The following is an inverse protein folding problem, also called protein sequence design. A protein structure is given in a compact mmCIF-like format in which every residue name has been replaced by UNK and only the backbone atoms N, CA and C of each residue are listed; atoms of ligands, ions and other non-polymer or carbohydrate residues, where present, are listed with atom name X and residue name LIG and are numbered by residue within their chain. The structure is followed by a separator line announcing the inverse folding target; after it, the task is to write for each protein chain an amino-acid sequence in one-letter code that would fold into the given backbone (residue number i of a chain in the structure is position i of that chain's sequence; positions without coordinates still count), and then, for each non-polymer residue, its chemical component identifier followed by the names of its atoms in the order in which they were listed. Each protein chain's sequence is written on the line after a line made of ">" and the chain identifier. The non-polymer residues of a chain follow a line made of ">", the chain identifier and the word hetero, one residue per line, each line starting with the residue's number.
data_IF_333646289396
#
_entry.id   IF_333646289396
#
_cell.length_a   1.000
_cell.length_b   1.000
_cell.length_c   1.000
_cell.angle_alpha   90.00
_cell.angle_beta   90.00
_cell.angle_gamma   90.00
#
_symmetry.space_group_name_H-M   'P 1'
#
loop_
_entity.id
_entity.type
_entity.pdbx_description
1 polymer ?
#
# COMPACT_ATOMS: atom_id res chain seq x y z
N UNK A 1 27.52 -16.28 -10.18
CA UNK A 1 28.00 -14.61 -10.27
C UNK A 1 27.30 -13.63 -10.34
N UNK A 2 27.62 -12.42 -10.77
CA UNK A 2 26.32 -11.12 -11.15
C UNK A 2 26.99 -10.68 -12.55
N UNK A 3 26.25 -10.64 -13.23
CA UNK A 3 26.16 -9.90 -14.86
C UNK A 3 25.69 -8.57 -14.69
N UNK A 4 26.09 -7.37 -15.31
CA UNK A 4 26.19 -5.92 -15.22
C UNK A 4 25.39 -5.75 -16.39
N UNK A 5 24.28 -5.25 -16.79
CA UNK A 5 23.74 -4.32 -17.86
C UNK A 5 23.69 -3.10 -17.80
N UNK A 6 24.39 -2.33 -18.65
CA UNK A 6 24.39 -0.96 -18.85
C UNK A 6 23.69 -0.80 -20.76
N UNK A 7 23.17 0.25 -20.50
CA UNK A 7 23.21 1.15 -21.98
C UNK A 7 24.91 1.58 -22.48
N UNK A 8 24.33 1.58 -24.06
CA UNK A 8 25.90 2.11 -24.00
C UNK A 8 25.49 3.83 -24.62
N UNK A 9 24.35 3.83 -24.24
CA UNK A 9 24.16 5.56 -24.35
C UNK A 9 23.80 5.98 -23.15
N UNK A 10 24.44 7.11 -22.35
CA UNK A 10 23.97 8.17 -21.86
C UNK A 10 22.05 8.30 -21.87
N UNK A 11 21.58 7.92 -20.39
CA UNK A 11 19.92 8.26 -20.32
C UNK A 11 19.67 6.88 -20.87
N UNK A 12 20.55 5.63 -21.90
CA UNK A 12 19.41 4.87 -22.32
C UNK A 12 18.75 3.90 -21.44
N UNK A 13 18.01 3.15 -22.23
CA UNK A 13 16.55 2.49 -21.31
C UNK A 13 17.29 0.49 -21.58
N UNK A 14 16.81 -0.02 -20.67
CA UNK A 14 17.06 -1.59 -20.65
C UNK A 14 15.67 -1.96 -21.22
N UNK A 15 15.18 -2.55 -22.24
CA UNK A 15 13.68 -3.56 -22.00
C UNK A 15 14.36 -5.13 -21.75
N UNK A 16 13.29 -5.42 -20.72
CA UNK A 16 13.41 -6.72 -20.38
C UNK A 16 11.95 -7.27 -21.03
N UNK A 17 12.30 -7.94 -22.51
CA UNK A 17 11.33 -8.62 -23.08
C UNK A 17 10.65 -9.93 -22.63
N UNK A 18 11.29 -10.91 -21.60
CA UNK A 18 10.59 -11.81 -20.91
C UNK A 18 9.49 -11.55 -19.62
N UNK A 19 10.21 -9.88 -19.14
CA UNK A 19 8.33 -9.94 -18.25
C UNK A 19 7.85 -9.26 -19.31
N UNK A 20 6.65 -9.36 -18.62
CA UNK A 20 4.90 -8.56 -18.88
C UNK A 20 4.81 -7.91 -17.25
N UNK A 21 4.54 -6.80 -17.49
CA UNK A 21 3.85 -5.81 -16.19
C UNK A 21 2.11 -5.47 -16.66
N UNK A 22 1.75 -4.55 -16.04
CA UNK A 22 0.45 -4.62 -16.11
C UNK A 22 -0.05 -3.72 -17.27
N UNK A 23 1.10 -2.97 -17.45
CA UNK A 23 1.22 -1.90 -18.57
C UNK A 23 2.40 -2.36 -19.86
N UNK A 24 1.89 -3.27 -19.78
CA UNK A 24 3.27 -3.88 -21.17
C UNK A 24 4.41 -4.76 -20.81
N UNK A 25 5.43 -4.35 -21.75
CA UNK A 25 7.08 -5.27 -21.28
C UNK A 25 7.37 -3.30 -21.07
N UNK A 26 8.35 -3.80 -19.72
CA UNK A 26 8.78 -3.15 -18.84
C UNK A 26 10.04 -2.47 -19.58
N UNK A 27 10.75 -1.20 -19.24
CA UNK A 27 11.71 -0.80 -19.99
C UNK A 27 12.47 0.46 -18.72
N UNK A 28 13.39 -0.18 -18.17
CA UNK A 28 14.39 0.27 -17.26
C UNK A 28 15.10 1.19 -17.37
N UNK A 29 15.38 2.22 -16.69
CA UNK A 29 16.65 3.55 -16.65
C UNK A 29 17.66 2.75 -15.69
N UNK A 30 18.78 3.08 -15.81
CA UNK A 30 19.67 2.69 -15.01
C UNK A 30 20.83 1.64 -15.48
N UNK A 31 20.87 0.40 -14.27
CA UNK A 31 21.91 -0.55 -14.47
C UNK A 31 20.70 -1.38 -14.19
N UNK A 32 20.72 -2.99 -15.10
CA UNK A 32 20.45 -4.44 -14.91
C UNK A 32 21.40 -5.62 -14.20
N UNK A 33 21.23 -5.76 -12.99
CA UNK A 33 22.27 -7.07 -12.45
C UNK A 33 21.33 -7.98 -12.93
N UNK A 34 21.85 -9.31 -13.03
CA UNK A 34 21.49 -10.53 -13.03
C UNK A 34 22.25 -11.46 -12.62
N UNK A 35 21.52 -12.42 -11.24
CA UNK A 35 22.11 -12.93 -10.02
C UNK A 35 21.51 -14.86 -10.74
N UNK A 36 22.09 -15.65 -10.76
CA UNK A 36 21.64 -17.14 -10.42
C UNK A 36 20.96 -17.20 -8.67
N UNK A 37 20.23 -17.46 -8.68
CA UNK A 37 19.70 -18.15 -7.57
C UNK A 37 19.40 -19.52 -7.30
N UNK A 38 19.20 -20.18 -6.21
CA UNK A 38 18.47 -21.49 -6.26
C UNK A 38 17.35 -21.80 -6.85
N UNK A 39 16.76 -20.71 -7.02
CA UNK A 39 15.38 -21.06 -7.58
C UNK A 39 15.17 -20.35 -8.89
N UNK A 40 16.19 -19.87 -9.08
CA UNK A 40 16.07 -18.91 -10.46
C UNK A 40 16.73 -17.70 -10.68
N UNK A 41 15.96 -16.90 -11.71
CA UNK A 41 17.19 -15.76 -11.61
C UNK A 41 16.90 -14.34 -10.76
N UNK A 42 17.54 -13.96 -10.10
CA UNK A 42 17.43 -12.84 -9.69
C UNK A 42 17.45 -11.28 -10.56
N UNK A 43 16.80 -10.25 -10.71
CA UNK A 43 16.90 -9.35 -11.74
C UNK A 43 16.83 -8.39 -10.66
N UNK A 44 17.97 -7.20 -10.48
CA UNK A 44 17.78 -6.16 -9.68
C UNK A 44 18.47 -4.84 -11.17
N UNK A 45 17.07 -3.94 -10.62
CA UNK A 45 18.06 -2.96 -10.72
C UNK A 45 18.32 -1.43 -9.84
N UNK A 46 19.33 -1.00 -10.35
CA UNK A 46 20.26 0.14 -9.66
C UNK A 46 19.58 1.24 -10.49
N UNK A 47 18.89 1.96 -10.46
CA UNK A 47 18.19 3.54 -10.68
C UNK A 47 18.96 4.70 -9.42
N UNK A 48 18.58 5.97 -10.16
CA UNK A 48 18.68 7.22 -9.55
C UNK A 48 17.21 7.20 -8.84
N UNK A 49 17.32 7.74 -7.53
CA UNK A 49 16.01 7.70 -6.84
C UNK A 49 14.79 8.59 -7.39
N UNK A 50 15.27 10.05 -8.33
CA UNK A 50 14.39 10.53 -8.54
C UNK A 50 13.82 10.21 -10.04
N UNK A 51 14.69 9.50 -10.68
CA UNK A 51 14.57 8.71 -12.03
C UNK A 51 13.46 7.27 -11.96
N UNK A 52 13.56 6.88 -10.36
CA UNK A 52 12.92 5.54 -9.82
C UNK A 52 11.59 6.50 -9.60
N UNK A 53 10.97 7.86 -8.93
CA UNK A 53 9.92 8.18 -8.95
C UNK A 53 9.13 8.60 -10.48
N UNK A 54 9.37 8.94 -11.40
CA UNK A 54 9.16 9.16 -12.48
C UNK A 54 8.09 7.93 -12.81
N UNK A 55 9.01 7.09 -12.57
CA UNK A 55 8.12 5.33 -12.79
C UNK A 55 7.14 4.97 -11.79
N UNK A 56 7.65 5.43 -10.27
CA UNK A 56 6.57 5.15 -9.41
C UNK A 56 5.03 6.02 -9.28
N UNK A 57 5.66 7.52 -9.93
CA UNK A 57 4.44 8.36 -9.36
C UNK A 57 3.23 7.96 -10.43
N UNK A 58 3.57 7.64 -11.65
CA UNK A 58 2.54 7.04 -12.82
C UNK A 58 1.90 5.91 -12.35
N UNK A 59 2.89 4.97 -11.91
CA UNK A 59 2.22 3.59 -11.05
C UNK A 59 1.28 3.68 -10.02
N UNK A 60 1.59 4.83 -9.36
CA UNK A 60 0.70 4.75 -7.92
C UNK A 60 -0.41 6.01 -7.97
N UNK A 61 -0.58 6.61 -8.78
CA UNK A 61 -1.83 7.84 -9.22
C UNK A 61 -2.14 8.16 -10.86
N UNK A 62 -2.89 8.20 -11.12
CA UNK A 62 -3.10 8.86 -12.96
C UNK A 62 -2.40 9.89 -12.61
N UNK A 63 -1.79 9.83 -14.11
CA UNK A 63 -1.21 11.10 -14.40
C UNK A 63 -2.22 12.01 -15.17
N UNK A 64 -3.34 12.06 -14.92
CA UNK A 64 -4.25 12.95 -15.92
C UNK A 64 -4.87 13.85 -13.78
N UNK A 65 -4.34 13.14 -12.98
CA UNK A 65 -4.55 14.29 -11.48
C UNK A 65 -3.98 15.56 -11.90
N UNK A 66 -4.24 16.77 -10.71
CA UNK A 66 -3.65 17.95 -10.54
C UNK A 66 -2.50 18.03 -10.35
N UNK A 67 -1.43 18.72 -11.07
CA UNK A 67 -0.09 18.48 -10.75
C UNK A 67 0.07 19.03 -9.18
N UNK A 68 -0.70 19.61 -8.22
CA UNK A 68 -0.30 19.54 -7.01
C UNK A 68 -0.56 18.57 -6.22
N UNK A 69 -1.51 17.48 -6.57
CA UNK A 69 -1.42 16.38 -6.31
C UNK A 69 -0.41 15.28 -6.71
N UNK A 70 -0.38 15.23 -7.88
CA UNK A 70 0.93 14.47 -8.34
C UNK A 70 2.41 14.94 -7.54
N UNK A 71 2.45 16.21 -7.32
CA UNK A 71 3.46 16.90 -6.48
C UNK A 71 3.15 16.26 -4.94
N UNK A 72 2.35 16.28 -4.41
CA UNK A 72 2.75 15.84 -3.06
C UNK A 72 2.12 14.10 -3.21
N UNK A 73 1.90 13.21 -4.00
CA UNK A 73 2.25 11.96 -4.43
C UNK A 73 3.69 11.44 -4.32
N UNK A 74 4.78 13.19 -4.91
CA UNK A 74 6.10 12.60 -5.43
C UNK A 74 7.07 12.25 -4.38
N UNK A 75 6.75 13.53 -3.24
CA UNK A 75 7.18 14.05 -2.07
C UNK A 75 6.50 12.67 -1.22
N UNK A 76 5.41 12.18 -1.01
CA UNK A 76 4.85 11.07 -0.21
C UNK A 76 5.81 9.36 -0.71
N UNK A 77 5.92 9.40 -2.03
CA UNK A 77 6.34 8.43 -2.77
C UNK A 77 8.29 8.48 -2.23
N UNK A 78 8.60 9.68 -2.65
CA UNK A 78 9.98 9.67 -2.34
C UNK A 78 10.57 9.56 -1.23
N UNK A 79 9.78 10.51 0.10
CA UNK A 79 10.02 9.78 1.67
C UNK A 79 9.33 8.28 2.25
N UNK A 80 8.79 7.79 1.44
CA UNK A 80 8.68 6.31 1.32
C UNK A 80 9.86 5.83 1.21
N UNK A 81 10.26 5.70 0.08
CA UNK A 81 11.24 5.32 -0.45
C UNK A 81 12.50 5.35 -0.09
N UNK A 82 13.05 6.63 0.88
CA UNK A 82 14.52 7.44 1.37
C UNK A 82 14.24 6.55 2.57
N UNK A 83 13.13 6.07 3.11
CA UNK A 83 13.27 5.14 4.47
C UNK A 83 13.21 4.07 3.88
N UNK A 84 12.94 3.31 3.53
CA UNK A 84 13.37 2.03 2.47
C UNK A 84 14.79 1.52 2.31
N UNK A 85 15.63 2.68 1.55
CA UNK A 85 17.08 2.96 1.39
C UNK A 85 17.35 2.93 2.65
N UNK A 86 17.10 3.20 3.66
CA UNK A 86 18.02 3.01 4.99
C UNK A 86 17.40 2.12 6.04
N UNK A 87 16.64 1.18 5.21
CA UNK A 87 16.22 -0.37 5.87
C UNK A 87 17.15 -1.33 5.50
N UNK A 88 16.86 -2.58 5.54
CA UNK A 88 17.76 -3.60 5.49
C UNK A 88 16.91 -4.84 4.49
N UNK A 89 15.54 -4.58 4.43
CA UNK A 89 14.62 -5.42 3.89
C UNK A 89 15.23 -6.79 3.02
N UNK A 90 15.60 -6.45 1.83
CA UNK A 90 16.50 -7.14 0.99
C UNK A 90 17.93 -7.03 0.99
N UNK A 91 18.45 -6.91 1.88
CA UNK A 91 20.17 -6.56 1.91
C UNK A 91 20.78 -7.80 1.69
N UNK A 92 20.18 -9.33 1.94
CA UNK A 92 20.64 -10.66 1.14
C UNK A 92 20.63 -10.94 -0.06
N UNK A 93 20.29 -9.70 -0.73
CA UNK A 93 19.60 -10.00 -2.02
C UNK A 93 20.73 -8.51 -2.94
N UNK A 94 21.18 -7.66 -2.07
CA UNK A 94 21.73 -6.63 -2.48
C UNK A 94 20.81 -5.15 -2.92
N UNK A 95 19.42 -5.59 -2.46
CA UNK A 95 18.15 -4.89 -2.98
C UNK A 95 17.88 -4.02 -1.83
N UNK A 96 16.81 -2.69 -1.80
CA UNK A 96 16.41 -1.96 -0.62
C UNK A 96 14.64 -2.60 -0.75
N UNK A 97 13.89 -2.45 -2.47
CA UNK A 97 12.27 -2.99 -1.97
C UNK A 97 12.53 -3.89 -3.51
N UNK A 98 11.08 -4.49 -3.65
CA UNK A 98 10.63 -4.71 -4.51
C UNK A 98 9.53 -3.91 -5.38
N UNK A 99 9.40 -4.60 -6.89
CA UNK A 99 8.72 -3.79 -7.78
C UNK A 99 6.99 -3.92 -7.34
N UNK A 100 6.50 -4.66 -6.90
CA UNK A 100 5.36 -4.96 -6.29
C UNK A 100 4.61 -3.70 -5.09
N UNK A 101 3.56 -4.59 -4.68
CA UNK A 101 2.41 -3.69 -3.37
C UNK A 101 2.85 -4.14 -2.31
N UNK A 102 3.90 -4.72 -2.23
CA UNK A 102 4.64 -4.65 -0.84
C UNK A 102 5.58 -3.14 -0.34
N UNK A 103 5.81 -2.57 -1.40
CA UNK A 103 6.48 -1.37 -1.36
C UNK A 103 5.93 -0.55 -2.28
N UNK A 104 6.42 0.13 -3.27
CA UNK A 104 5.48 1.16 -4.12
C UNK A 104 5.62 -0.07 -5.84
N UNK A 105 4.41 0.00 -6.21
CA UNK A 105 4.33 -0.50 -7.38
C UNK A 105 5.29 0.34 -8.33
N UNK A 106 6.14 -0.42 -9.45
CA UNK A 106 7.21 0.04 -10.11
C UNK A 106 7.02 -0.51 -11.47
N UNK A 107 5.78 0.31 -12.40
CA UNK A 107 5.52 -0.62 -13.44
C UNK A 107 6.52 -0.68 -14.87
N UNK A 108 7.14 0.65 -14.95
CA UNK A 108 8.31 0.82 -15.99
C UNK A 108 8.08 0.65 -16.95
N UNK A 109 6.80 0.94 -17.47
CA UNK A 109 6.10 1.00 -18.52
C UNK A 109 6.10 2.65 -19.52
N UNK A 110 5.84 3.27 -18.83
CA UNK A 110 5.26 4.75 -19.42
C UNK A 110 6.18 5.62 -18.31
N UNK A 111 5.95 6.89 -18.79
CA UNK A 111 7.02 8.14 -18.26
C UNK A 111 5.51 9.12 -18.95
N UNK A 112 5.00 10.52 -18.09
CA UNK A 112 3.97 11.53 -18.47
C UNK A 112 4.75 12.55 -18.07
N UNK A 113 4.78 13.14 -18.69
CA UNK A 113 5.23 15.05 -18.52
C UNK A 113 4.63 15.56 -17.51
N UNK A 114 3.50 15.41 -17.19
CA UNK A 114 3.03 15.65 -15.41
C UNK A 114 3.55 15.30 -14.76
N UNK A 115 4.05 14.21 -14.36
CA UNK A 115 4.32 13.19 -13.60
C UNK A 115 6.05 13.21 -13.25
N UNK A 116 6.51 13.39 -14.74
CA UNK A 116 7.93 14.22 -14.53
C UNK A 116 8.07 15.46 -14.04
N UNK A 117 7.49 16.25 -14.28
CA UNK A 117 7.34 17.30 -13.73
C UNK A 117 7.05 18.02 -12.36
N UNK A 118 6.14 17.18 -11.95
CA UNK A 118 6.00 16.65 -10.40
C UNK A 118 6.92 16.59 -9.22
N UNK A 119 7.71 15.32 -9.89
CA UNK A 119 9.09 14.76 -9.59
C UNK A 119 9.71 16.39 -9.85
N UNK A 120 10.12 16.20 -11.05
CA UNK A 120 11.62 17.40 -11.04
C UNK A 120 11.17 18.93 -10.11
N UNK A 121 10.01 19.47 -10.24
CA UNK A 121 9.50 20.67 -9.25
C UNK A 121 9.45 20.39 -7.45
N UNK A 122 9.22 19.17 -7.23
CA UNK A 122 9.17 18.51 -5.79
C UNK A 122 11.34 18.17 -5.34
N UNK A 123 12.18 18.50 -6.25
CA UNK A 123 13.25 17.43 -5.89
C UNK A 123 14.13 17.31 -4.89
N UNK A 124 14.09 16.23 -3.98
CA UNK A 124 14.78 16.09 -2.92
C UNK A 124 14.33 16.74 -1.49
N UNK A 125 12.33 16.83 -1.49
CA UNK A 125 11.94 17.07 -0.98
C UNK A 125 10.85 16.08 -0.24
N UNK A 126 11.07 15.92 1.34
CA UNK A 126 11.08 14.90 2.11
C UNK A 126 9.83 15.49 3.25
N UNK A 127 9.31 14.47 3.56
CA UNK A 127 8.20 14.83 5.04
C UNK A 127 9.64 14.40 6.07
N UNK A 128 9.04 15.57 7.19
CA UNK A 128 10.06 14.98 8.51
C UNK A 128 8.93 15.40 9.67
N UNK A 129 9.68 14.68 10.50
CA UNK A 129 8.94 14.36 11.75
C UNK A 129 10.01 14.74 12.92
N UNK A 130 10.45 16.20 13.34
CA UNK A 130 11.40 15.89 14.59
C UNK A 130 12.78 16.12 13.89
N UNK A 131 12.61 16.38 12.59
CA UNK A 131 14.28 15.56 11.58
C UNK A 131 14.62 14.76 10.72
N UNK A 132 13.34 13.89 11.27
CA UNK A 132 13.35 12.42 10.57
C UNK A 132 12.46 12.19 9.96
N UNK A 133 12.78 11.62 8.97
CA UNK A 133 11.87 11.47 7.58
C UNK A 133 10.95 10.52 8.14
N UNK A 134 9.47 10.97 7.61
CA UNK A 134 8.06 9.84 8.40
C UNK A 134 8.05 8.96 7.55
N UNK A 135 6.75 7.89 8.33
CA UNK A 135 6.60 6.51 7.39
C UNK A 135 5.71 7.33 6.40
N UNK A 136 5.46 7.58 5.62
CA UNK A 136 4.43 8.62 4.20
C UNK A 136 3.87 7.59 3.83
N UNK A 137 2.65 6.98 4.48
CA UNK A 137 1.98 5.84 3.44
C UNK A 137 1.00 6.62 2.93
N UNK A 138 0.35 6.17 2.24
CA UNK A 138 -0.63 6.66 1.37
C UNK A 138 -1.46 5.61 0.74
N UNK A 139 -2.77 6.03 0.22
CA UNK A 139 -3.72 5.07 0.08
C UNK A 139 -5.10 5.99 -1.43
N UNK A 140 -5.46 5.14 -2.00
CA UNK A 140 -6.62 5.38 -2.58
C UNK A 140 -7.65 6.28 -2.37
N UNK A 141 -8.27 5.86 -1.46
CA UNK A 141 -9.31 5.99 -0.65
C UNK A 141 -9.86 5.73 0.23
N UNK A 142 -10.18 6.11 1.23
CA UNK A 142 -10.49 6.13 2.93
C UNK A 142 -11.86 5.76 2.63
N UNK A 143 -12.44 5.48 3.87
CA UNK A 143 -14.19 5.29 4.46
C UNK A 143 -14.23 6.90 5.13
N UNK A 144 -13.72 8.03 5.18
CA UNK A 144 -13.89 9.47 5.68
C UNK A 144 -13.34 9.13 6.80
N UNK A 145 -12.60 8.29 7.65
CA UNK A 145 -11.49 8.40 8.81
C UNK A 145 -10.37 7.82 8.66
N UNK A 146 -9.34 8.51 9.39
CA UNK A 146 -7.98 8.25 9.05
C UNK A 146 -8.22 6.77 10.46
N UNK A 147 -6.54 6.22 10.32
CA UNK A 147 -5.86 5.04 11.40
C UNK A 147 -4.71 5.85 11.87
N UNK A 148 -4.41 5.60 13.09
CA UNK A 148 -2.71 5.80 13.56
C UNK A 148 -2.40 4.57 13.63
N UNK A 149 -0.39 4.91 14.08
CA UNK A 149 0.42 3.80 13.30
C UNK A 149 0.09 2.71 14.17
N UNK A 150 -1.12 2.33 15.05
CA UNK A 150 -1.15 1.01 15.89
C UNK A 150 -2.04 0.06 15.09
N UNK A 151 -2.46 0.91 13.84
CA UNK A 151 -3.06 -0.93 12.83
C UNK A 151 -1.83 -1.61 11.96
N UNK A 152 -0.60 -1.01 12.16
CA UNK A 152 0.49 -2.28 11.57
C UNK A 152 0.91 -2.72 13.11
N UNK A 153 0.77 -2.32 14.22
CA UNK A 153 0.74 -3.17 15.20
C UNK A 153 2.06 -2.44 15.95
N UNK A 154 2.29 -1.06 15.50
CA UNK A 154 3.57 -0.34 16.32
C UNK A 154 2.65 0.13 17.72
N UNK A 155 3.42 0.83 18.34
CA UNK A 155 3.32 2.21 19.23
C UNK A 155 2.12 3.57 18.79
N UNK A 156 1.65 3.89 18.68
CA UNK A 156 1.03 4.66 17.81
C UNK A 156 1.78 6.24 18.07
N UNK A 157 2.41 6.51 19.43
CA UNK A 157 3.20 7.37 20.13
C UNK A 157 4.46 7.53 19.06
N UNK A 158 5.30 6.64 19.25
CA UNK A 158 6.20 6.37 17.95
C UNK A 158 6.08 7.16 16.60
N UNK A 159 4.60 7.50 16.11
CA UNK A 159 3.97 7.59 14.52
C UNK A 159 3.25 9.08 15.11
N UNK A 160 3.58 9.65 15.31
CA UNK A 160 2.13 10.42 16.04
C UNK A 160 1.55 11.83 15.31
N UNK A 161 2.29 11.43 14.08
CA UNK A 161 2.00 12.33 13.05
C UNK A 161 0.79 11.78 11.72
N UNK A 162 0.88 10.27 12.46
CA UNK A 162 -0.35 9.04 11.48
C UNK A 162 -1.60 9.31 12.61
N UNK A 163 -2.69 10.34 12.32
CA UNK A 163 -4.19 10.71 12.69
C UNK A 163 -4.60 9.63 12.77
N UNK A 164 -5.58 9.40 13.81
CA UNK A 164 -6.83 9.04 13.28
C UNK A 164 -7.64 10.13 13.80
N UNK A 165 -8.25 10.83 12.87
CA UNK A 165 -9.06 12.11 12.64
C UNK A 165 -9.75 11.71 11.10
N UNK A 166 -11.27 12.82 10.88
CA UNK A 166 -11.62 12.55 9.39
C UNK A 166 -11.00 13.05 8.85
N UNK A 167 -11.31 12.42 7.20
CA UNK A 167 -10.45 12.81 6.07
C UNK A 167 -11.49 14.35 5.12
N UNK A 168 -11.21 15.85 6.22
CA UNK A 168 -11.59 16.64 5.99
C UNK A 168 -11.34 18.01 6.79
N UNK A 169 -11.70 18.93 6.48
CA UNK A 169 -10.54 20.15 6.89
C UNK A 169 -11.15 20.90 8.57
N UNK A 170 -12.11 19.43 9.02
CA UNK A 170 -12.18 19.55 10.20
C UNK A 170 -11.87 18.53 11.38
N UNK A 171 -10.60 17.59 10.79
CA UNK A 171 -9.92 16.66 11.16
C UNK A 171 -10.02 16.17 12.64
N UNK A 172 -11.55 15.85 13.00
CA UNK A 172 -11.94 15.46 14.21
C UNK A 172 -11.84 14.01 14.54
N UNK A 173 -11.76 14.00 15.56
CA UNK A 173 -11.53 12.29 16.52
C UNK A 173 -12.70 11.86 16.12
N UNK A 174 -13.09 10.59 15.93
CA UNK A 174 -14.30 10.23 16.46
C UNK A 174 -13.54 8.95 17.16
N UNK A 175 -14.49 8.38 18.08
CA UNK A 175 -14.37 7.16 18.83
C UNK A 175 -14.86 6.04 18.18
N UNK A 176 -14.65 5.22 17.00
CA UNK A 176 -14.77 4.10 16.20
C UNK A 176 -14.21 2.63 17.05
N UNK A 177 -13.97 2.80 18.20
CA UNK A 177 -13.90 1.64 18.69
C UNK A 177 -14.76 0.60 18.90
N UNK A 178 -16.40 1.07 19.16
CA UNK A 178 -17.00 0.06 19.16
C UNK A 178 -17.50 -0.71 17.94
N UNK A 179 -17.95 -1.57 17.87
CA UNK A 179 -18.71 -2.48 16.62
C UNK A 179 -20.13 -1.34 16.26
N UNK A 180 -20.99 -1.17 17.01
CA UNK A 180 -21.75 -0.29 17.08
C UNK A 180 -21.62 1.53 16.45
N UNK A 181 -20.77 2.04 17.56
CA UNK A 181 -19.95 3.21 16.69
C UNK A 181 -19.88 3.00 15.12
N UNK A 182 -18.52 2.07 14.96
CA UNK A 182 -18.12 2.06 13.46
C UNK A 182 -19.29 1.52 12.68
N UNK A 183 -20.16 0.91 12.66
CA UNK A 183 -21.29 0.31 11.96
C UNK A 183 -22.60 1.73 11.48
N UNK A 184 -22.54 2.45 12.54
CA UNK A 184 -23.53 3.63 12.45
C UNK A 184 -22.29 5.20 11.28
N UNK A 185 -20.97 4.80 11.64
CA UNK A 185 -20.47 5.68 10.70
C UNK A 185 -20.05 4.89 9.24
N UNK A 186 -19.79 3.85 8.90
CA UNK A 186 -19.64 2.84 8.04
C UNK A 186 -21.12 3.11 7.16
N UNK A 187 -22.50 3.08 7.66
CA UNK A 187 -23.90 3.16 7.09
C UNK A 187 -24.02 4.75 6.85
N UNK A 188 -23.39 5.35 7.11
CA UNK A 188 -23.71 7.04 6.95
C UNK A 188 -23.31 7.57 5.62
N UNK A 189 -24.24 7.78 4.73
CA UNK A 189 -24.26 8.38 3.68
C UNK A 189 -23.64 9.73 3.53
N UNK A 190 -24.03 10.22 4.35
CA UNK A 190 -23.75 11.90 4.41
C UNK A 190 -21.86 11.87 4.98
N UNK A 191 -21.48 11.20 4.76
CA UNK A 191 -20.00 11.54 5.42
C UNK A 191 -19.32 12.15 5.19
N UNK A 192 -18.63 13.18 5.42
CA UNK A 192 -18.41 14.88 5.02
C UNK A 192 -16.85 14.56 4.88
N UNK A 193 -16.37 14.09 3.59
CA UNK A 193 -15.07 13.38 3.71
C UNK A 193 -14.70 13.95 1.80
N UNK A 194 -13.33 14.21 1.73
CA UNK A 194 -13.17 14.69 0.72
C UNK A 194 -13.19 13.74 -0.57
N UNK A 195 -12.66 12.12 -0.18
CA UNK A 195 -12.82 10.88 -1.38
C UNK A 195 -14.61 10.51 -1.38
N UNK A 196 -15.35 10.83 -0.78
CA UNK A 196 -17.11 10.76 -0.31
C UNK A 196 -17.31 10.06 -1.63
N UNK A 197 -16.94 11.02 -2.81
CA UNK A 197 -17.48 10.53 -4.41
C UNK A 197 -16.87 9.71 -4.71
N UNK A 198 -16.32 9.08 -4.40
CA UNK A 198 -15.53 7.60 -5.09
C UNK A 198 -15.98 6.42 -5.16
N UNK A 199 -16.24 5.53 -5.93
CA UNK A 199 -16.90 4.78 -6.03
C UNK A 199 -16.38 3.21 -4.94
N UNK A 200 -15.03 3.25 -4.47
CA UNK A 200 -14.23 2.54 -3.23
C UNK A 200 -14.61 3.24 -1.75
N UNK A 201 -15.22 4.28 -1.76
CA UNK A 201 -15.86 4.96 -0.32
C UNK A 201 -16.74 4.52 0.43
N UNK A 202 -17.56 3.59 -0.31
CA UNK A 202 -18.38 2.72 0.43
C UNK A 202 -19.02 2.07 -0.75
N UNK A 203 -18.54 0.26 -0.17
CA UNK A 203 -18.52 -0.91 -0.86
C UNK A 203 -18.77 -2.09 0.11
N UNK A 204 -19.46 -3.17 -0.59
CA UNK A 204 -20.24 -4.47 0.19
C UNK A 204 -19.66 -5.00 -0.77
N UNK A 205 -18.52 -6.19 -0.14
CA UNK A 205 -18.46 -7.80 -0.36
C UNK A 205 -19.51 -8.44 0.09
N UNK A 206 -19.59 -10.07 -0.64
CA UNK A 206 -20.30 -11.37 -0.08
C UNK A 206 -19.40 -12.45 -0.30
N UNK A 207 -19.25 -13.37 0.67
CA UNK A 207 -18.61 -14.50 0.86
C UNK A 207 -19.62 -15.59 1.48
N UNK A 208 -19.15 -16.74 1.05
CA UNK A 208 -20.15 -17.87 1.26
C UNK A 208 -19.33 -18.32 3.02
N UNK A 209 -20.31 -19.43 3.62
CA UNK A 209 -19.77 -19.82 4.69
C UNK A 209 -18.51 -21.32 4.72
N UNK A 210 -19.12 -21.96 3.28
CA UNK A 210 -17.89 -22.67 2.51
C UNK A 210 -16.85 -22.01 2.21
N UNK A 211 -16.66 -21.05 2.02
CA UNK A 211 -15.17 -20.27 1.19
C UNK A 211 -14.31 -20.12 2.50
N UNK A 212 -15.37 -19.94 3.75
CA UNK A 212 -14.89 -19.22 4.87
C UNK A 212 -14.24 -20.70 5.94
N UNK A 213 -15.10 -21.68 5.79
CA UNK A 213 -14.76 -22.75 6.15
C UNK A 213 -13.23 -23.19 5.87
N UNK A 214 -13.09 -23.39 4.24
CA UNK A 214 -12.18 -23.87 3.62
C UNK A 214 -10.85 -23.19 4.08
N UNK A 215 -11.16 -21.50 3.83
CA UNK A 215 -9.52 -20.81 4.65
C UNK A 215 -9.29 -20.55 6.41
N UNK A 216 -10.60 -20.81 7.09
CA UNK A 216 -10.03 -20.76 8.19
C UNK A 216 -9.54 -21.75 9.00
N UNK A 217 -10.37 -23.50 7.86
CA UNK A 217 -10.29 -24.79 8.53
C UNK A 217 -10.06 -24.66 9.98
N UNK A 218 -10.37 -26.15 10.38
CA UNK A 218 -10.17 -26.42 12.07
C UNK A 218 -11.07 -25.97 13.46
N UNK A 219 -12.25 -25.31 12.60
CA UNK A 219 -13.49 -24.90 14.07
C UNK A 219 -14.89 -25.65 13.16
N UNK A 220 -15.19 -26.79 12.20
CA UNK A 220 -16.27 -27.31 12.03
C UNK A 220 -16.52 -26.25 10.50
N UNK A 221 -18.00 -26.17 10.96
CA UNK A 221 -18.78 -25.14 9.90
C UNK A 221 -18.73 -24.47 10.97
N UNK A 222 -18.54 -22.64 9.94
CA UNK A 222 -18.68 -21.74 10.45
C UNK A 222 -20.24 -20.98 10.83
N UNK A 223 -20.48 -20.52 12.37
CA UNK A 223 -21.72 -20.76 12.78
C UNK A 223 -21.47 -18.66 13.40
N UNK A 224 -20.82 -17.99 13.32
CA UNK A 224 -20.29 -17.08 13.69
C UNK A 224 -19.33 -16.22 13.44
N UNK A 225 -18.91 -15.15 13.16
CA UNK A 225 -17.70 -14.09 13.11
C UNK A 225 -18.07 -13.00 13.96
N UNK A 226 -16.79 -12.35 14.51
CA UNK A 226 -17.40 -11.35 15.60
C UNK A 226 -16.09 -10.70 15.64
N UNK A 227 -16.02 -9.31 15.57
CA UNK A 227 -14.74 -8.34 15.84
C UNK A 227 -15.29 -8.41 17.68
N UNK A 228 -14.24 -8.88 18.13
CA UNK A 228 -13.98 -8.20 19.36
C UNK A 228 -13.28 -6.94 19.99
N UNK A 229 -12.22 -6.81 18.87
CA UNK A 229 -11.89 -5.24 19.44
C UNK A 229 -11.46 -4.57 18.16
N UNK A 230 -11.73 -3.28 18.08
CA UNK A 230 -11.11 -2.34 17.15
C UNK A 230 -9.99 -1.38 17.66
N UNK A 231 -9.57 -1.05 16.64
CA UNK A 231 -8.45 0.19 16.61
C UNK A 231 -8.70 1.58 16.29
N UNK A 232 -7.99 2.50 16.80
CA UNK A 232 -8.48 3.65 16.45
C UNK A 232 -8.86 3.89 14.71
N UNK A 233 -9.60 4.58 14.50
CA UNK A 233 -10.50 4.97 13.01
C UNK A 233 -11.09 3.34 12.65
N UNK A 234 -11.41 2.56 13.96
CA UNK A 234 -12.17 1.42 13.47
C UNK A 234 -11.78 0.38 13.10
N UNK A 235 -10.71 0.10 12.55
CA UNK A 235 -9.93 -0.88 11.85
C UNK A 235 -10.45 -2.01 12.89
N UNK A 236 -10.39 -3.55 12.02
CA UNK A 236 -10.46 -4.69 12.73
C UNK A 236 -9.63 -5.08 13.68
N UNK A 237 -9.19 -5.02 14.56
CA UNK A 237 -7.64 -5.85 15.69
C UNK A 237 -7.88 -7.15 15.63
N UNK A 238 -9.24 -7.48 15.78
CA UNK A 238 -9.25 -8.70 16.45
C UNK A 238 -10.61 -9.58 16.00
N UNK A 239 -10.69 -10.54 15.54
CA UNK A 239 -11.65 -11.13 15.03
C UNK A 239 -11.69 -13.11 15.32
N UNK A 240 -12.98 -12.93 16.01
CA UNK A 240 -13.73 -14.43 16.75
C UNK A 240 -14.27 -15.22 15.49
N UNK A 241 -13.81 -16.07 15.25
CA UNK A 241 -14.36 -17.43 14.40
C UNK A 241 -14.96 -18.52 15.27
N UNK A 242 -16.55 -18.33 15.63
CA UNK A 242 -16.86 -19.47 15.77
C UNK A 242 -17.68 -20.27 14.84
N UNK A 243 -17.32 -22.02 15.36
CA UNK A 243 -17.75 -23.21 14.45
C UNK A 243 -18.29 -24.01 15.01
N UNK A 244 -18.45 -25.48 14.76
CA UNK A 244 -19.18 -26.71 14.82
C UNK A 244 -18.50 -27.16 16.14
N UNK A 245 -17.13 -26.95 15.53
CA UNK A 245 -16.35 -28.10 16.10
C UNK A 245 -15.22 -27.26 17.46
N UNK A 246 -15.29 -25.82 17.39
CA UNK A 246 -14.52 -24.97 17.96
C UNK A 246 -14.54 -23.97 17.62
N UNK A 247 -13.95 -22.99 17.93
CA UNK A 247 -13.35 -21.31 18.04
C UNK A 247 -11.53 -20.77 17.38
N UNK A 248 -11.65 -20.12 16.83
CA UNK A 248 -10.42 -19.78 16.17
C UNK A 248 -10.40 -17.71 16.46
N UNK A 249 -9.33 -17.78 16.71
CA UNK A 249 -9.46 -15.59 17.30
C UNK A 249 -8.09 -15.46 16.49
N UNK A 250 -8.38 -14.05 15.60
CA UNK A 250 -6.91 -13.99 14.51
C UNK A 250 -6.74 -12.36 14.54
N UNK A 251 -5.76 -12.01 15.29
CA UNK A 251 -4.91 -10.83 15.87
C UNK A 251 -4.64 -10.05 14.47
N UNK A 252 -4.29 -8.73 14.17
CA UNK A 252 -3.94 -7.80 13.23
C UNK A 252 -4.52 -7.53 12.13
N UNK A 253 -5.16 -6.37 11.05
CA UNK A 253 -5.93 -5.80 10.34
C UNK A 253 -5.59 -6.91 8.82
N UNK A 254 -4.07 -7.58 8.71
CA UNK A 254 -3.38 -7.99 7.73
C UNK A 254 -4.16 -9.53 7.49
N UNK A 255 -3.94 -10.52 9.17
CA UNK A 255 -4.03 -11.57 9.09
C UNK A 255 -5.91 -11.94 8.67
N UNK A 256 -6.47 -10.37 9.34
CA UNK A 256 -8.08 -10.66 9.08
C UNK A 256 -8.78 -10.14 7.85
N UNK A 257 -7.75 -9.66 6.96
CA UNK A 257 -8.03 -9.30 5.75
C UNK A 257 -7.81 -10.57 4.96
N UNK A 258 -6.42 -11.10 5.17
CA UNK A 258 -6.62 -12.62 4.30
C UNK A 258 -7.43 -13.62 4.97
N UNK A 259 -7.90 -14.06 5.85
CA UNK A 259 -8.67 -15.17 6.63
C UNK A 259 -10.52 -14.69 5.80
N UNK A 260 -11.03 -13.43 5.32
CA UNK A 260 -11.93 -12.92 5.42
C UNK A 260 -11.98 -13.01 3.40
N UNK A 261 -10.83 -13.59 3.16
CA UNK A 261 -10.76 -13.10 1.42
C UNK A 261 -10.52 -11.16 0.62
N UNK A 262 -10.69 -10.52 1.76
CA UNK A 262 -10.93 -9.29 1.41
C UNK A 262 -9.31 -8.95 1.54
N UNK A 263 -8.03 -8.96 0.40
CA UNK A 263 -6.95 -8.61 0.43
C UNK A 263 -7.42 -7.36 -0.98
N UNK A 264 -6.37 -6.69 -1.06
CA UNK A 264 -6.43 -5.59 -1.79
C UNK A 264 -6.92 -5.62 -3.08
N UNK A 265 -6.76 -6.92 -3.54
CA UNK A 265 -7.46 -7.10 -5.00
C UNK A 265 -8.54 -7.26 -5.30
N UNK A 266 -9.45 -6.85 -4.29
CA UNK A 266 -10.91 -6.42 -4.48
C UNK A 266 -11.34 -5.18 -6.03
N UNK A 267 -9.59 -4.44 -6.04
CA UNK A 267 -9.60 -3.53 -7.15
C UNK A 267 -9.67 -4.17 -8.24
N UNK A 268 -9.28 -5.50 -8.83
CA UNK A 268 -9.05 -5.98 -9.99
C UNK A 268 -10.44 -6.56 -10.54
N UNK A 269 -11.21 -6.82 -9.54
CA UNK A 269 -13.02 -6.84 -10.58
C UNK A 269 -13.57 -5.78 -11.30
N UNK A 270 -12.93 -5.75 -12.75
CA UNK A 270 -14.28 -5.91 -13.22
C UNK A 270 -15.08 -6.81 -13.80
#
# INVERSE_FOLDING_TARGET
>A
GRLTFKSANDGGMITVHSLERAQGTPVYPGHMEITEESDGLLLLNEVDLEEYLKRVTPSEMPPTYELEALKAQAVCARTYAWRQIQGNAYSTYGAHVDDSTNFQVYNNTLTFDSTDTAVNETFGQLLEYNGDPIEAFYYSTSDGHGTDGSVWGADASNTPYLRAVTINDKAKKLDLTSNEAFENFIRDENTDAYDSDFPMFRWNTKTTSTILDEKIGGVGRITGLTITSRGAGGYAKTLKVVGTEGSKTFSGQSKIRSVLGNSSLVYNRK
#
